data_IF_191689890839
#
_entry.id   IF_191689890839
#
_cell.length_a   1.000
_cell.length_b   1.000
_cell.length_c   1.000
_cell.angle_alpha   90.00
_cell.angle_beta   90.00
_cell.angle_gamma   90.00
#
_symmetry.space_group_name_H-M   'P 1'
#
loop_
_entity.id
_entity.type
_entity.pdbx_description
1 polymer ?
#
# COMPACT_ATOMS: atom_id res chain seq x y z
N UNK A 1 -7.13 -11.82 -20.41
CA UNK A 1 -6.32 -10.66 -20.16
C UNK A 1 -6.18 -9.22 -19.65
N UNK A 2 -7.33 -8.80 -20.36
CA UNK A 2 -7.85 -7.69 -20.02
C UNK A 2 -8.55 -7.27 -18.59
N UNK A 3 -9.50 -8.68 -18.53
CA UNK A 3 -10.00 -8.57 -16.99
C UNK A 3 -9.12 -8.87 -15.74
N UNK A 4 -7.64 -9.45 -16.31
CA UNK A 4 -6.77 -9.63 -15.20
C UNK A 4 -6.20 -8.70 -14.85
N UNK A 5 -6.12 -7.62 -16.22
CA UNK A 5 -5.32 -6.02 -16.00
C UNK A 5 -6.16 -5.48 -15.34
N UNK A 6 -7.82 -5.32 -15.08
CA UNK A 6 -8.20 -4.40 -14.24
C UNK A 6 -8.72 -5.00 -13.17
N UNK A 7 -8.67 -6.67 -12.38
CA UNK A 7 -8.51 -7.20 -11.40
C UNK A 7 -7.51 -6.38 -10.37
N UNK A 8 -5.91 -6.79 -11.37
CA UNK A 8 -5.10 -6.39 -10.60
C UNK A 8 -4.86 -4.50 -10.46
N UNK A 9 -5.42 -3.80 -11.06
CA UNK A 9 -5.56 -2.23 -10.76
C UNK A 9 -6.92 -2.12 -9.91
N UNK A 10 -7.97 -2.88 -9.88
CA UNK A 10 -8.64 -2.85 -8.36
C UNK A 10 -8.42 -3.50 -6.88
N UNK A 11 -7.48 -4.42 -7.19
CA UNK A 11 -6.84 -5.08 -6.17
C UNK A 11 -5.88 -4.31 -5.65
N UNK A 12 -4.69 -3.58 -6.28
CA UNK A 12 -3.78 -2.78 -6.01
C UNK A 12 -3.58 -1.08 -5.83
N UNK A 13 -4.93 -0.81 -6.40
CA UNK A 13 -4.99 0.72 -6.12
C UNK A 13 -6.75 1.20 -5.75
N UNK A 14 -7.15 1.79 -4.74
CA UNK A 14 -8.49 2.42 -4.46
C UNK A 14 -9.45 3.44 -5.85
N UNK A 15 -9.05 3.40 -6.99
CA UNK A 15 -9.36 4.06 -8.11
C UNK A 15 -10.74 3.27 -8.39
N UNK A 16 -12.27 4.19 -8.27
CA UNK A 16 -13.16 3.59 -8.80
C UNK A 16 -13.27 3.05 -10.14
N UNK A 17 -13.29 1.81 -9.57
CA UNK A 17 -13.54 0.44 -11.29
C UNK A 17 -14.82 0.11 -10.93
N UNK A 18 -15.44 -0.02 -12.24
CA UNK A 18 -16.61 -0.60 -12.04
C UNK A 18 -16.67 -2.72 -12.26
N UNK A 19 -15.87 -3.14 -11.45
CA UNK A 19 -15.84 -4.37 -11.34
C UNK A 19 -16.55 -5.03 -10.45
N UNK A 20 -17.53 -6.22 -10.11
CA UNK A 20 -18.11 -6.88 -9.38
C UNK A 20 -16.73 -7.21 -8.60
N UNK A 21 -17.41 -7.89 -7.12
CA UNK A 21 -16.61 -8.67 -6.26
C UNK A 21 -15.54 -9.65 -6.99
N UNK A 22 -14.21 -9.60 -6.48
CA UNK A 22 -13.31 -10.09 -7.59
C UNK A 22 -12.76 -11.24 -6.55
N UNK A 23 -12.26 -12.55 -6.73
CA UNK A 23 -12.16 -13.64 -5.75
C UNK A 23 -10.69 -13.48 -5.35
N UNK A 24 -10.47 -14.25 -4.65
CA UNK A 24 -9.09 -14.40 -4.17
C UNK A 24 -8.30 -15.09 -5.40
N UNK A 25 -8.92 -16.34 -6.14
CA UNK A 25 -8.54 -17.41 -7.23
C UNK A 25 -8.20 -15.81 -8.25
N UNK A 26 -8.92 -14.97 -8.64
CA UNK A 26 -8.21 -14.25 -9.80
C UNK A 26 -7.78 -13.32 -9.67
N UNK A 27 -7.63 -12.79 -8.31
CA UNK A 27 -5.94 -12.07 -7.90
C UNK A 27 -5.03 -12.90 -8.09
N UNK A 28 -5.27 -13.87 -7.65
CA UNK A 28 -3.62 -14.88 -7.67
C UNK A 28 -3.51 -15.11 -9.20
N UNK A 29 -4.66 -15.49 -10.16
CA UNK A 29 -4.35 -15.22 -11.42
C UNK A 29 -4.32 -13.45 -12.41
N UNK A 30 -4.12 -12.56 -11.45
CA UNK A 30 -4.02 -11.20 -12.11
C UNK A 30 -2.22 -11.08 -11.83
N UNK A 31 -1.77 -11.38 -10.88
CA UNK A 31 -0.27 -11.40 -10.48
C UNK A 31 0.56 -10.91 -11.73
N UNK A 32 0.75 -11.56 -12.55
CA UNK A 32 1.35 -11.08 -13.76
C UNK A 32 1.48 -9.72 -14.52
N UNK A 33 -0.04 -9.12 -13.97
CA UNK A 33 -0.36 -7.97 -14.19
C UNK A 33 0.32 -6.88 -13.05
N UNK A 34 0.70 -6.96 -12.06
CA UNK A 34 1.46 -6.67 -10.75
C UNK A 34 2.40 -5.53 -11.18
N UNK A 35 3.05 -5.92 -11.90
CA UNK A 35 4.31 -4.97 -12.43
C UNK A 35 4.07 -3.88 -13.20
N UNK A 36 2.88 -3.88 -13.94
CA UNK A 36 2.12 -3.09 -14.92
C UNK A 36 1.99 -1.54 -14.31
N UNK A 37 0.99 -2.46 -13.20
CA UNK A 37 0.36 -1.86 -12.30
C UNK A 37 1.18 -0.50 -11.82
N UNK A 38 2.46 -1.33 -11.03
CA UNK A 38 3.26 -0.45 -10.46
C UNK A 38 3.93 0.65 -11.08
N UNK A 39 4.12 0.05 -12.57
CA UNK A 39 4.83 1.12 -13.22
C UNK A 39 4.18 1.87 -13.31
N UNK A 40 2.46 1.94 -13.81
CA UNK A 40 1.86 2.87 -13.96
C UNK A 40 1.47 3.82 -12.93
N UNK A 41 1.54 3.29 -11.41
CA UNK A 41 1.56 4.36 -10.20
C UNK A 41 2.90 4.84 -9.86
N UNK A 42 4.09 4.39 -10.86
CA UNK A 42 5.38 5.10 -10.49
C UNK A 42 5.67 6.24 -11.33
N UNK A 43 4.87 6.24 -12.68
CA UNK A 43 4.54 7.07 -13.27
C UNK A 43 4.15 8.27 -13.22
N UNK A 44 2.49 7.80 -12.40
CA UNK A 44 2.11 8.72 -11.68
C UNK A 44 2.27 9.23 -10.77
N UNK A 45 3.43 9.14 -9.91
CA UNK A 45 4.22 9.63 -8.57
C UNK A 45 5.41 10.22 -9.06
N UNK A 46 5.79 10.19 -10.00
CA UNK A 46 6.87 10.65 -10.99
C UNK A 46 6.64 11.90 -11.52
N UNK A 47 5.79 12.04 -12.01
CA UNK A 47 5.12 13.20 -12.86
C UNK A 47 4.58 14.03 -11.76
N UNK A 48 3.68 13.43 -10.57
CA UNK A 48 3.66 14.49 -9.53
C UNK A 48 4.69 15.14 -9.08
N UNK A 49 5.83 14.54 -9.06
CA UNK A 49 7.37 15.16 -7.93
C UNK A 49 7.84 15.60 -8.97
N UNK A 50 7.63 15.65 -10.21
CA UNK A 50 8.27 16.56 -11.24
C UNK A 50 7.17 18.21 -11.08
N UNK A 51 6.35 17.87 -11.28
CA UNK A 51 5.13 18.94 -11.29
C UNK A 51 5.60 19.75 -10.20
N UNK A 52 5.44 18.95 -8.84
CA UNK A 52 5.30 19.96 -7.59
C UNK A 52 7.32 20.26 -7.25
N UNK A 53 8.16 20.19 -8.26
CA UNK A 53 9.33 20.14 -8.08
C UNK A 53 9.32 22.06 -8.61
N UNK A 54 8.71 22.28 -9.49
CA UNK A 54 8.50 23.87 -10.02
C UNK A 54 7.58 24.74 -8.91
N UNK A 55 7.32 23.85 -7.32
CA UNK A 55 6.81 25.34 -6.41
C UNK A 55 7.36 24.96 -5.26
N UNK A 56 8.15 23.39 -5.50
CA UNK A 56 8.33 23.46 -3.81
C UNK A 56 10.04 22.72 -3.76
N UNK A 57 10.91 22.90 -2.53
CA UNK A 57 12.00 21.83 -2.63
C UNK A 57 11.76 20.54 -2.47
N UNK A 58 12.65 19.82 -2.80
CA UNK A 58 12.60 18.28 -2.68
C UNK A 58 12.22 17.39 -1.39
N UNK A 59 12.42 18.05 -0.09
CA UNK A 59 11.89 18.00 1.54
C UNK A 59 10.63 18.04 1.28
N UNK A 60 10.14 18.81 0.81
CA UNK A 60 8.66 19.44 0.90
C UNK A 60 7.68 19.30 0.09
N UNK A 61 7.88 18.59 -0.86
CA UNK A 61 7.09 18.18 -2.40
C UNK A 61 7.32 16.29 -1.96
N UNK A 62 8.13 15.77 -0.97
CA UNK A 62 7.94 14.49 -0.68
C UNK A 62 6.77 14.10 0.12
N UNK A 63 6.25 15.04 1.09
CA UNK A 63 5.58 14.14 1.63
C UNK A 63 4.13 14.38 0.99
N UNK A 64 3.77 15.30 0.21
CA UNK A 64 2.34 15.06 -0.74
C UNK A 64 2.67 14.43 -1.76
N UNK A 65 4.11 13.66 -2.45
CA UNK A 65 4.02 12.59 -3.46
C UNK A 65 3.43 11.56 -2.60
N UNK A 66 4.04 11.03 -1.31
CA UNK A 66 4.31 9.70 -0.31
C UNK A 66 2.62 9.75 0.01
N UNK A 67 2.22 10.58 0.17
CA UNK A 67 0.52 11.08 0.60
C UNK A 67 -0.02 10.52 -0.50
N UNK A 68 0.03 10.78 -1.99
CA UNK A 68 -0.72 10.22 -3.20
C UNK A 68 -0.43 8.88 -3.11
N UNK A 69 0.77 8.28 -3.10
CA UNK A 69 0.81 6.71 -2.87
C UNK A 69 0.15 5.92 -1.88
N UNK A 70 -0.05 6.77 -0.93
CA UNK A 70 -0.95 6.01 0.13
C UNK A 70 -2.11 6.07 -0.16
N UNK A 71 -2.68 7.31 -0.65
CA UNK A 71 -3.87 7.43 -1.03
C UNK A 71 -4.69 6.41 -2.67
N UNK A 72 -3.58 6.54 -3.40
CA UNK A 72 -3.76 5.78 -4.84
C UNK A 72 -4.07 4.45 -4.47
N UNK A 73 -3.09 3.61 -3.54
CA UNK A 73 -3.08 1.95 -2.79
C UNK A 73 -3.71 1.68 -2.15
N UNK A 74 -4.76 3.03 -1.45
CA UNK A 74 -5.30 2.41 -0.27
C UNK A 74 -5.17 2.36 0.95
N UNK A 75 -3.25 2.24 1.29
CA UNK A 75 -2.78 1.95 2.40
C UNK A 75 -2.58 0.26 2.40
N UNK A 76 -2.90 -0.32 1.35
CA UNK A 76 -2.52 -1.98 1.13
C UNK A 76 -1.29 -2.64 1.51
N UNK A 77 -0.36 -1.47 0.97
CA UNK A 77 0.69 -2.05 1.36
C UNK A 77 1.73 -1.53 2.50
N UNK A 78 1.08 -0.27 2.91
CA UNK A 78 1.46 -0.63 4.23
C UNK A 78 0.66 -1.37 5.40
N UNK A 79 -0.17 -1.70 4.87
CA UNK A 79 -1.29 -2.29 6.20
C UNK A 79 -0.70 -3.80 6.54
N UNK A 80 -0.20 -4.45 5.66
CA UNK A 80 0.26 -5.89 6.01
C UNK A 80 1.80 -5.57 6.81
N UNK A 81 2.05 -4.38 6.32
CA UNK A 81 3.69 -3.86 7.32
C UNK A 81 3.22 -3.79 8.48
N UNK A 82 2.36 -3.25 8.61
CA UNK A 82 2.03 -2.46 10.21
C UNK A 82 1.26 -3.18 10.88
N UNK A 83 0.50 -4.77 10.26
CA UNK A 83 0.41 -5.84 10.71
C UNK A 83 1.22 -6.62 11.20
N UNK A 84 2.25 -7.10 10.28
CA UNK A 84 3.92 -7.30 10.93
C UNK A 84 4.75 -6.92 12.55
N UNK A 85 4.40 -5.66 11.90
CA UNK A 85 4.95 -4.98 13.37
C UNK A 85 4.58 -5.38 14.85
N UNK A 86 2.99 -5.10 14.43
CA UNK A 86 2.57 -5.27 15.06
C UNK A 86 2.63 -6.79 16.19
N UNK A 87 2.62 -7.88 15.21
CA UNK A 87 2.40 -9.59 15.74
C UNK A 87 3.97 -9.76 15.42
N UNK A 88 4.94 -9.29 14.57
CA UNK A 88 6.28 -9.82 15.24
C UNK A 88 7.08 -9.12 16.02
N UNK A 89 6.82 -8.05 16.60
CA UNK A 89 7.56 -7.12 17.83
C UNK A 89 7.27 -7.22 19.13
N UNK A 90 5.90 -7.85 19.15
CA UNK A 90 5.22 -8.53 20.07
C UNK A 90 5.80 -9.71 20.74
N UNK A 91 7.08 -9.41 21.93
CA UNK A 91 7.59 -10.41 22.67
C UNK A 91 6.54 -11.28 23.43
N UNK A 92 6.02 -12.24 22.41
CA UNK A 92 4.44 -13.12 22.77
C UNK A 92 4.57 -14.07 22.57
N UNK A 93 3.87 -15.04 22.51
CA UNK A 93 4.07 -16.98 22.14
C UNK A 93 3.64 -16.30 20.82
N UNK A 94 3.36 -17.42 19.80
CA UNK A 94 2.84 -17.58 18.60
C UNK A 94 0.82 -17.32 18.77
N UNK A 95 0.29 -18.08 19.53
CA UNK A 95 -0.86 -17.73 19.41
C UNK A 95 -1.30 -16.75 20.00
N UNK A 96 -0.66 -15.95 20.47
CA UNK A 96 -0.88 -14.46 21.22
C UNK A 96 -0.67 -13.42 19.75
N UNK A 97 0.41 -13.83 19.31
CA UNK A 97 0.92 -13.23 18.01
C UNK A 97 -0.51 -13.49 16.83
N UNK A 98 -1.32 -14.58 16.78
CA UNK A 98 -2.00 -15.11 15.81
C UNK A 98 -3.18 -14.21 16.80
N UNK A 99 -3.89 -13.96 17.85
CA UNK A 99 -5.11 -12.83 17.94
C UNK A 99 -4.82 -11.34 17.83
N UNK A 100 -3.27 -11.09 18.01
CA UNK A 100 -2.76 -9.48 17.44
C UNK A 100 -3.39 -9.70 15.89
N UNK A 101 -2.80 -10.28 15.04
CA UNK A 101 -3.46 -10.40 13.84
C UNK A 101 -4.70 -10.63 13.37
N UNK A 102 -5.47 -10.69 14.21
CA UNK A 102 -7.19 -10.88 14.18
C UNK A 102 -8.14 -9.68 15.04
N UNK A 103 -7.16 -8.62 15.47
CA UNK A 103 -7.65 -7.53 15.96
C UNK A 103 -7.94 -7.04 14.83
N UNK A 104 -8.51 -5.75 14.74
CA UNK A 104 -9.05 -4.68 13.89
C UNK A 104 -7.93 -3.31 14.32
N UNK A 105 -7.26 -3.35 15.46
CA UNK A 105 -6.82 -2.25 16.16
C UNK A 105 -5.29 -1.95 15.91
N UNK A 106 -4.90 -0.97 15.38
CA UNK A 106 -3.57 -0.54 14.78
C UNK A 106 -2.92 -0.58 16.93
N UNK A 107 -1.46 -1.45 17.20
CA UNK A 107 -0.95 -1.54 18.28
C UNK A 107 -0.07 -0.68 17.86
N UNK A 108 0.95 0.09 18.96
CA UNK A 108 2.11 0.94 19.17
C UNK A 108 2.94 0.32 18.39
N UNK A 109 3.58 -0.86 18.30
CA UNK A 109 4.62 -1.42 17.18
C UNK A 109 4.00 -0.93 15.63
N UNK A 110 2.75 -1.10 15.12
CA UNK A 110 2.20 -0.89 14.24
C UNK A 110 2.55 0.80 13.59
N UNK A 111 1.96 1.56 14.84
CA UNK A 111 2.14 3.11 14.58
C UNK A 111 3.19 2.95 14.30
N UNK A 112 4.63 2.93 15.14
CA UNK A 112 5.82 3.45 15.14
C UNK A 112 6.60 3.08 13.86
N UNK A 113 6.25 1.38 13.11
CA UNK A 113 6.27 0.91 12.11
C UNK A 113 6.18 1.98 11.18
N UNK A 114 4.85 2.43 11.05
CA UNK A 114 4.31 2.54 10.00
C UNK A 114 5.12 4.40 9.83
N UNK A 115 5.01 4.84 10.92
CA UNK A 115 5.92 6.48 11.03
C UNK A 115 7.28 6.13 10.11
N UNK A 116 8.13 5.09 10.84
CA UNK A 116 9.38 4.70 10.26
C UNK A 116 9.44 4.63 9.43
N UNK A 117 8.15 3.77 8.74
CA UNK A 117 8.61 3.32 7.30
C UNK A 117 8.67 4.48 6.27
N UNK A 118 7.51 5.84 6.19
CA UNK A 118 7.06 5.81 5.77
C UNK A 118 8.02 7.74 5.92
N UNK A 119 9.12 7.69 6.63
CA UNK A 119 9.91 9.03 6.67
C UNK A 119 11.03 7.88 6.18
N UNK A 120 11.41 7.28 5.99
CA UNK A 120 12.69 6.65 5.13
C UNK A 120 12.07 6.27 3.19
N UNK A 121 11.31 6.13 3.75
CA UNK A 121 10.60 5.95 1.90
C UNK A 121 10.86 7.22 0.95
#
# INVERSE_FOLDING_TARGET
MFRSLLTALHFLTRLPFPLRETSLEEVGRSAWAFPLVGALTGLLLAGSDWALGYLFPPLLRAAPVLALWVAITGALHLDGFVDCCDALLAARPPEVRLEILRDTHVGAFGVVGAVVFLLLK
#
